data_IF_462810180661
#
_entry.id   IF_462810180661
#
_cell.length_a   1.000
_cell.length_b   1.000
_cell.length_c   1.000
_cell.angle_alpha   90.00
_cell.angle_beta   90.00
_cell.angle_gamma   90.00
#
_symmetry.space_group_name_H-M   'P 1'
#
loop_
_entity.id
_entity.type
_entity.pdbx_description
1 polymer ?
#
# COMPACT_ATOMS: atom_id res chain seq x y z
N UNK A 1 -6.54 29.03 1.80
CA UNK A 1 -5.29 29.23 0.64
C UNK A 1 -4.47 28.00 0.45
N UNK A 2 -5.05 28.02 -1.06
CA UNK A 2 -4.86 26.81 -1.83
C UNK A 2 -3.63 26.58 -1.99
N UNK A 3 -2.83 25.44 -1.47
CA UNK A 3 -2.00 24.72 -2.27
C UNK A 3 -1.99 23.97 -3.48
N UNK A 4 -2.72 24.35 -4.30
CA UNK A 4 -2.79 23.99 -5.66
C UNK A 4 -1.04 22.81 -6.41
N UNK A 5 -1.36 21.52 -6.00
CA UNK A 5 -0.61 20.64 -6.58
C UNK A 5 -0.97 20.35 -8.18
N UNK A 6 -1.18 21.03 -8.93
CA UNK A 6 -1.16 21.15 -10.29
C UNK A 6 -0.40 20.85 -11.03
N UNK A 7 -0.35 20.04 -11.70
CA UNK A 7 0.92 19.16 -12.44
C UNK A 7 1.50 19.63 -13.33
N UNK A 8 2.50 20.26 -12.46
CA UNK A 8 4.04 20.65 -12.75
C UNK A 8 4.86 19.53 -13.33
N UNK A 9 4.92 19.91 -14.48
CA UNK A 9 6.43 18.92 -14.89
C UNK A 9 7.21 19.92 -14.49
N UNK A 10 8.16 19.43 -13.76
CA UNK A 10 9.20 19.85 -12.82
C UNK A 10 10.38 19.25 -13.96
N UNK A 11 10.63 20.48 -15.04
CA UNK A 11 11.59 20.28 -16.29
C UNK A 11 13.12 20.88 -15.30
N UNK A 12 13.34 19.81 -14.68
CA UNK A 12 14.94 20.23 -14.10
C UNK A 12 15.95 20.04 -15.31
N UNK A 13 16.10 21.38 -16.07
CA UNK A 13 17.22 21.50 -17.01
C UNK A 13 18.33 21.30 -15.88
N UNK A 14 18.63 20.53 -15.64
CA UNK A 14 19.77 19.93 -15.21
C UNK A 14 21.28 20.32 -16.58
N UNK A 15 21.68 21.94 -15.65
CA UNK A 15 22.93 22.72 -16.62
C UNK A 15 24.07 21.50 -17.01
N UNK A 16 24.20 21.47 -18.02
CA UNK A 16 25.85 20.30 -18.29
C UNK A 16 26.61 20.77 -17.87
N UNK A 17 27.30 19.82 -16.99
CA UNK A 17 28.84 19.95 -16.56
C UNK A 17 29.53 18.86 -16.61
N UNK A 18 30.02 18.84 -17.69
CA UNK A 18 31.22 17.54 -18.04
C UNK A 18 31.15 16.25 -17.81
N UNK A 19 31.75 16.16 -19.05
CA UNK A 19 32.50 14.42 -19.16
C UNK A 19 33.32 13.56 -18.47
N UNK A 20 31.96 13.25 -17.85
CA UNK A 20 32.45 11.82 -16.77
C UNK A 20 31.66 10.75 -17.65
N UNK A 21 32.26 9.82 -17.98
CA UNK A 21 31.52 8.46 -18.24
C UNK A 21 31.33 7.63 -16.75
N UNK A 22 30.28 7.95 -16.42
CA UNK A 22 29.48 7.56 -14.84
C UNK A 22 28.66 6.50 -15.29
N UNK A 23 29.57 4.97 -15.41
CA UNK A 23 29.09 4.08 -15.27
C UNK A 23 26.99 4.30 -14.74
N UNK A 24 26.19 4.26 -15.32
CA UNK A 24 25.13 4.40 -14.64
C UNK A 24 24.89 3.06 -13.63
N UNK A 25 25.21 2.80 -12.70
CA UNK A 25 25.25 1.29 -12.14
C UNK A 25 23.79 0.58 -12.34
N UNK A 26 24.08 -0.62 -12.97
CA UNK A 26 23.20 -1.41 -13.31
C UNK A 26 21.47 -1.66 -12.64
N UNK A 27 22.10 -1.57 -11.73
CA UNK A 27 21.32 -1.34 -10.64
C UNK A 27 20.03 -0.36 -10.48
N UNK A 28 20.76 0.60 -11.08
CA UNK A 28 20.04 2.16 -11.30
C UNK A 28 18.96 1.65 -12.43
N UNK A 29 19.43 1.35 -13.60
CA UNK A 29 18.80 0.75 -14.58
C UNK A 29 17.86 -0.39 -14.65
N UNK A 30 17.97 -1.44 -13.60
CA UNK A 30 17.08 -2.35 -13.30
C UNK A 30 15.54 -1.39 -12.50
N UNK A 31 16.41 -0.76 -11.74
CA UNK A 31 15.20 -0.03 -10.57
C UNK A 31 14.13 0.89 -11.05
N UNK A 32 15.15 1.51 -12.36
CA UNK A 32 14.03 2.83 -12.68
C UNK A 32 13.08 2.08 -14.30
N UNK A 33 13.42 0.55 -14.67
CA UNK A 33 12.33 -0.15 -15.23
C UNK A 33 11.59 -0.44 -14.71
N UNK A 34 10.02 -0.17 -15.30
CA UNK A 34 8.73 -0.56 -14.16
C UNK A 34 8.35 -1.80 -13.96
N UNK A 35 8.82 -2.32 -15.06
CA UNK A 35 8.47 -4.15 -14.84
C UNK A 35 9.54 -5.09 -13.99
N UNK A 36 10.74 -4.19 -13.65
CA UNK A 36 11.32 -4.82 -12.73
C UNK A 36 10.91 -4.54 -11.42
N UNK A 37 10.48 -3.70 -11.71
CA UNK A 37 9.74 -2.96 -10.14
C UNK A 37 8.03 -3.69 -9.99
N UNK A 38 7.29 -3.93 -10.49
CA UNK A 38 6.42 -5.21 -10.83
C UNK A 38 6.94 -6.95 -10.46
N UNK A 39 7.92 -7.34 -11.31
CA UNK A 39 8.63 -8.53 -10.70
C UNK A 39 8.74 -8.50 -9.18
N UNK A 40 9.50 -7.82 -8.46
CA UNK A 40 9.65 -7.57 -7.20
C UNK A 40 8.75 -7.66 -6.44
N UNK A 41 7.65 -6.93 -7.04
CA UNK A 41 6.58 -6.98 -6.09
C UNK A 41 5.79 -8.44 -6.28
N UNK A 42 5.82 -8.88 -6.65
CA UNK A 42 4.99 -10.22 -7.33
C UNK A 42 6.23 -11.64 -6.97
N UNK A 43 7.20 -11.31 -6.48
CA UNK A 43 8.05 -11.99 -5.54
C UNK A 43 7.38 -12.54 -4.67
N UNK A 44 7.34 -12.14 -3.68
CA UNK A 44 6.64 -13.00 -1.93
C UNK A 44 5.22 -13.98 -2.80
N UNK A 45 4.31 -13.01 -3.87
CA UNK A 45 3.29 -14.47 -4.51
C UNK A 45 3.75 -15.62 -4.62
N UNK A 46 4.29 -15.25 -5.89
CA UNK A 46 5.26 -16.57 -6.57
C UNK A 46 5.56 -17.29 -5.86
N UNK A 47 6.65 -17.47 -4.61
CA UNK A 47 7.06 -18.18 -3.82
C UNK A 47 6.01 -18.73 -2.63
N UNK A 48 5.09 -18.20 -2.50
CA UNK A 48 3.57 -18.68 -1.35
C UNK A 48 2.74 -19.92 -2.92
N UNK A 49 3.05 -18.96 -3.87
CA UNK A 49 1.86 -20.19 -4.97
C UNK A 49 2.94 -21.15 -4.94
N UNK A 50 4.25 -21.16 -4.76
CA UNK A 50 5.16 -22.71 -5.35
C UNK A 50 5.31 -23.62 -3.86
N UNK A 51 4.84 -22.79 -3.35
CA UNK A 51 5.17 -23.57 -2.06
C UNK A 51 3.59 -24.24 -1.59
N UNK A 52 2.92 -23.68 -2.09
CA UNK A 52 1.12 -23.88 -2.05
C UNK A 52 1.24 -24.93 -3.17
N UNK A 53 1.81 -25.11 -4.45
CA UNK A 53 1.31 -25.83 -5.73
C UNK A 53 2.40 -27.18 -5.85
N UNK A 54 3.71 -27.11 -4.65
CA UNK A 54 4.26 -28.39 -4.29
C UNK A 54 3.56 -29.18 -3.24
N UNK A 55 2.61 -28.57 -2.80
CA UNK A 55 1.79 -29.55 -1.68
C UNK A 55 2.56 -29.78 -0.47
N UNK A 56 3.46 -28.74 -0.28
CA UNK A 56 4.08 -28.19 0.67
C UNK A 56 3.35 -27.39 2.15
N UNK A 57 2.39 -26.22 1.66
CA UNK A 57 1.13 -25.95 2.40
C UNK A 57 -0.11 -26.24 1.84
N UNK A 58 -0.81 -25.64 2.91
CA UNK A 58 -2.11 -26.05 2.94
C UNK A 58 -2.96 -24.71 2.51
N UNK A 59 -4.12 -23.93 1.79
CA UNK A 59 -4.73 -23.01 1.51
C UNK A 59 -4.65 -22.17 3.20
N UNK A 60 -4.96 -22.81 4.40
CA UNK A 60 -4.97 -22.07 5.66
C UNK A 60 -3.44 -21.62 5.97
N UNK A 61 -2.69 -21.87 5.43
CA UNK A 61 -1.02 -21.56 5.87
C UNK A 61 -0.43 -20.51 4.70
N UNK A 62 -1.63 -20.37 3.51
CA UNK A 62 -1.46 -19.07 2.84
C UNK A 62 -2.39 -18.16 3.34
N UNK A 63 -3.17 -18.20 3.92
CA UNK A 63 -3.69 -16.82 4.69
C UNK A 63 -2.78 -15.93 5.67
N UNK A 64 -2.15 -16.38 6.70
CA UNK A 64 -1.38 -15.48 7.24
C UNK A 64 -0.49 -14.55 6.16
N UNK A 65 0.65 -15.36 5.41
CA UNK A 65 1.35 -14.55 4.62
C UNK A 65 1.16 -13.40 3.36
N UNK A 66 0.31 -13.78 3.01
CA UNK A 66 -0.84 -13.11 1.68
C UNK A 66 -1.20 -11.54 2.83
N UNK A 67 -2.33 -12.06 3.63
CA UNK A 67 -2.95 -10.89 4.08
C UNK A 67 -1.67 -9.76 4.76
N UNK A 68 -0.44 -10.67 5.48
CA UNK A 68 0.68 -9.99 5.81
C UNK A 68 1.05 -9.29 4.91
N UNK A 69 1.62 -9.77 3.54
CA UNK A 69 2.30 -8.83 2.45
C UNK A 69 1.30 -7.66 2.12
N UNK A 70 -0.54 -8.14 1.96
CA UNK A 70 -1.30 -7.04 1.78
C UNK A 70 -1.20 -5.82 2.58
N UNK A 71 -1.31 -5.97 3.74
CA UNK A 71 -0.97 -4.58 4.93
C UNK A 71 0.39 -4.35 4.79
N UNK A 72 1.67 -4.64 4.68
CA UNK A 72 2.72 -4.08 4.69
C UNK A 72 3.09 -3.30 3.29
N UNK A 73 2.35 -3.87 2.21
CA UNK A 73 2.12 -3.08 0.98
C UNK A 73 1.61 -1.98 1.08
N UNK A 74 0.27 -2.15 2.14
CA UNK A 74 -0.91 -0.83 1.85
C UNK A 74 0.46 0.08 3.23
N UNK A 75 0.80 0.01 4.35
CA UNK A 75 1.84 0.40 5.16
C UNK A 75 2.22 1.40 4.24
N UNK A 76 3.23 0.62 3.67
CA UNK A 76 4.10 1.28 2.70
C UNK A 76 3.80 2.42 1.75
N UNK A 77 2.84 2.04 0.78
CA UNK A 77 2.01 3.38 -0.13
C UNK A 77 1.62 4.98 1.06
N UNK A 78 0.99 4.28 2.23
CA UNK A 78 0.05 4.93 3.18
C UNK A 78 1.76 5.70 3.29
N UNK A 79 2.72 5.73 4.17
CA UNK A 79 4.04 6.25 4.56
C UNK A 79 4.73 6.96 3.71
N UNK A 80 4.48 6.29 2.84
CA UNK A 80 5.49 7.62 1.63
C UNK A 80 4.44 8.95 1.62
N UNK A 81 3.94 9.47 1.77
CA UNK A 81 3.49 11.00 1.54
C UNK A 81 3.71 11.79 3.08
N UNK A 82 3.52 10.88 4.12
CA UNK A 82 3.92 11.42 5.51
C UNK A 82 5.70 11.75 5.54
N UNK A 83 6.35 10.95 5.03
CA UNK A 83 7.54 10.89 5.33
C UNK A 83 8.26 12.06 4.00
N UNK A 84 7.49 12.02 2.93
CA UNK A 84 7.80 13.44 1.78
C UNK A 84 7.58 14.47 2.70
N UNK A 85 6.55 14.27 3.59
CA UNK A 85 6.39 15.80 3.93
C UNK A 85 7.18 16.06 5.57
N UNK A 86 8.05 15.50 5.62
CA UNK A 86 8.89 15.08 6.97
C UNK A 86 10.72 15.18 7.04
N UNK A 87 10.75 15.06 6.01
CA UNK A 87 11.70 14.66 5.33
C UNK A 87 12.11 15.44 4.16
N UNK A 88 13.42 16.57 3.73
CA UNK A 88 13.53 16.90 2.71
C UNK A 88 13.73 15.97 1.76
N UNK A 89 12.92 16.45 0.47
CA UNK A 89 12.66 15.51 -1.04
C UNK A 89 14.49 14.94 -1.04
N UNK A 90 14.44 13.74 -0.81
CA UNK A 90 15.49 13.05 -1.38
C UNK A 90 15.45 12.11 -2.75
N UNK A 91 16.59 11.31 -3.86
CA UNK A 91 16.38 11.15 -4.38
C UNK A 91 15.37 9.60 -4.83
N UNK A 92 16.03 8.96 -3.63
CA UNK A 92 15.24 7.88 -3.40
C UNK A 92 13.96 7.96 -2.83
N UNK A 93 13.45 8.91 -2.28
CA UNK A 93 12.14 9.15 -1.68
C UNK A 93 11.01 9.52 -2.82
N UNK A 94 11.35 10.17 -3.82
CA UNK A 94 11.31 10.83 -5.01
C UNK A 94 10.78 9.75 -5.92
N UNK A 95 11.69 8.51 -5.93
CA UNK A 95 10.79 7.18 -6.73
C UNK A 95 10.41 6.49 -6.20
N UNK A 96 10.72 6.46 -4.81
CA UNK A 96 9.29 5.67 -3.89
C UNK A 96 8.01 6.37 -3.84
N UNK A 97 7.92 7.59 -3.88
CA UNK A 97 6.70 8.32 -3.97
C UNK A 97 6.18 8.05 -5.47
N UNK A 98 6.92 8.04 -6.91
CA UNK A 98 6.27 7.76 -8.01
C UNK A 98 5.73 6.14 -8.37
N UNK A 99 6.36 5.86 -7.11
CA UNK A 99 5.88 4.31 -7.46
C UNK A 99 4.91 3.62 -6.49
N UNK A 100 4.38 4.77 -5.34
CA UNK A 100 3.01 5.31 -4.60
C UNK A 100 1.65 3.82 -4.94
N UNK A 101 1.60 3.88 -6.25
CA UNK A 101 0.54 3.67 -7.17
C UNK A 101 1.08 2.24 -7.30
N UNK A 102 1.67 1.43 -7.37
CA UNK A 102 2.09 -0.06 -7.93
C UNK A 102 2.31 -0.69 -6.65
N UNK A 103 2.94 0.17 -5.23
CA UNK A 103 2.35 -0.19 -4.35
C UNK A 103 1.29 -0.47 -3.66
N UNK A 104 0.35 0.70 -4.09
CA UNK A 104 -1.38 0.32 -3.74
C UNK A 104 -1.99 -0.75 -4.34
N UNK A 105 -1.85 -0.78 -5.51
CA UNK A 105 -2.39 -1.84 -6.55
C UNK A 105 -1.75 -3.13 -5.89
N UNK A 106 -0.36 -3.56 -5.61
CA UNK A 106 -0.13 -4.94 -5.07
C UNK A 106 -0.70 -5.17 -4.09
N UNK A 107 -0.72 -4.38 -2.92
CA UNK A 107 -1.19 -4.67 -1.69
C UNK A 107 -2.92 -4.91 -2.05
N UNK A 108 -3.72 -4.65 -2.60
CA UNK A 108 -5.24 -4.88 -3.02
C UNK A 108 -4.62 -6.50 -3.93
N UNK A 109 -3.94 -6.27 -4.95
CA UNK A 109 -3.88 -7.69 -5.48
C UNK A 109 -3.45 -9.08 -4.05
N UNK A 110 -2.83 -8.87 -3.55
CA UNK A 110 -2.67 -9.50 -2.71
C UNK A 110 -3.68 -9.91 -1.24
N UNK A 111 -4.84 -8.70 -1.45
CA UNK A 111 -5.76 -8.87 -0.24
C UNK A 111 -7.05 -9.92 -1.01
N UNK A 112 -6.66 -9.45 -2.69
CA UNK A 112 -7.39 -10.38 -3.68
C UNK A 112 -6.92 -11.86 -3.49
N UNK A 113 -5.97 -12.50 -3.66
CA UNK A 113 -5.22 -13.72 -3.46
C UNK A 113 -5.32 -14.07 -1.71
N UNK A 114 -5.15 -13.34 -0.82
CA UNK A 114 -6.07 -13.32 0.83
C UNK A 114 -7.02 -13.86 0.84
N UNK A 115 -8.11 -13.72 0.09
CA UNK A 115 -9.47 -13.40 -0.14
C UNK A 115 -9.88 -15.07 -1.18
N UNK A 116 -9.12 -15.60 -2.28
CA UNK A 116 -8.86 -16.43 -2.73
C UNK A 116 -8.69 -17.60 -1.95
N UNK A 117 -7.97 -17.79 -1.07
CA UNK A 117 -7.04 -18.95 -0.05
C UNK A 117 -8.40 -18.99 0.92
N UNK A 118 -8.87 -17.98 1.64
CA UNK A 118 -10.26 -18.21 2.45
C UNK A 118 -11.31 -18.45 1.93
N UNK A 119 -11.94 -18.68 0.72
CA UNK A 119 -12.79 -19.02 0.17
C UNK A 119 -12.19 -20.50 -0.26
N UNK A 120 -11.21 -20.81 -0.81
CA UNK A 120 -10.81 -22.16 -0.64
C UNK A 120 -10.76 -22.91 0.80
N UNK A 121 -9.98 -22.41 1.63
CA UNK A 121 -10.09 -22.85 2.69
C UNK A 121 -11.26 -23.53 3.61
N UNK A 122 -12.24 -22.47 3.38
CA UNK A 122 -13.87 -22.38 4.06
C UNK A 122 -14.31 -23.49 3.60
N UNK A 123 -14.40 -24.12 1.44
CA UNK A 123 -14.90 -24.89 1.03
C UNK A 123 -16.13 -24.83 0.98
N UNK A 124 -16.97 -23.94 1.58
CA UNK A 124 -18.55 -24.10 1.36
C UNK A 124 -18.82 -22.87 1.88
N UNK A 125 -20.01 -22.33 0.89
CA UNK A 125 -20.82 -20.75 0.98
C UNK A 125 -21.50 -20.82 2.74
N UNK A 126 -22.01 -21.83 3.08
CA UNK A 126 -22.72 -21.66 4.51
C UNK A 126 -21.63 -21.54 5.75
N UNK A 127 -20.74 -22.17 5.66
CA UNK A 127 -19.40 -21.69 6.71
C UNK A 127 -18.80 -20.98 6.53
N UNK A 128 -18.70 -19.97 5.34
CA UNK A 128 -19.13 -18.82 5.19
C UNK A 128 -19.75 -17.63 5.28
N UNK A 129 -20.75 -17.75 5.43
CA UNK A 129 -22.11 -17.61 6.03
C UNK A 129 -22.01 -17.53 7.48
N UNK A 130 -21.95 -18.30 8.07
CA UNK A 130 -21.87 -18.94 9.32
C UNK A 130 -20.72 -18.10 10.77
N UNK A 131 -19.50 -17.91 9.91
CA UNK A 131 -18.38 -17.34 10.69
C UNK A 131 -18.60 -15.39 10.05
N UNK A 132 -19.53 -15.03 9.53
CA UNK A 132 -19.66 -13.72 8.82
C UNK A 132 -19.47 -12.99 9.27
N UNK A 133 -20.64 -12.57 10.70
CA UNK A 133 -20.84 -11.36 11.50
C UNK A 133 -19.44 -12.12 12.76
N UNK A 134 -18.76 -12.47 12.77
CA UNK A 134 -17.51 -12.62 13.47
C UNK A 134 -16.82 -11.53 13.41
N UNK A 135 -16.20 -10.61 14.44
CA UNK A 135 -15.61 -9.17 14.38
C UNK A 135 -14.38 -9.67 13.52
N UNK A 136 -13.88 -10.24 13.77
CA UNK A 136 -12.51 -9.88 12.60
C UNK A 136 -13.05 -10.18 11.22
N UNK A 137 -13.89 -11.37 11.05
CA UNK A 137 -14.48 -11.76 9.41
C UNK A 137 -15.00 -10.82 8.91
N UNK A 138 -16.26 -10.20 9.39
CA UNK A 138 -16.70 -9.03 8.99
C UNK A 138 -15.73 -7.58 8.45
N UNK A 139 -15.06 -7.24 9.36
CA UNK A 139 -13.99 -6.14 8.88
C UNK A 139 -12.97 -6.54 8.19
N UNK A 140 -12.63 -7.57 8.04
CA UNK A 140 -12.24 -8.30 6.75
C UNK A 140 -12.96 -7.81 5.59
N UNK A 141 -13.94 -8.29 5.14
CA UNK A 141 -14.76 -7.85 4.20
C UNK A 141 -15.14 -6.70 3.86
N UNK A 142 -15.33 -5.68 5.35
CA UNK A 142 -15.61 -4.22 5.14
C UNK A 142 -14.10 -3.45 4.51
N UNK A 143 -13.11 -3.48 5.26
CA UNK A 143 -11.82 -3.45 4.37
C UNK A 143 -11.71 -3.90 3.00
N UNK A 144 -12.19 -5.10 2.66
CA UNK A 144 -11.99 -5.16 0.94
C UNK A 144 -12.98 -4.50 0.25
N UNK A 145 -13.97 -4.22 0.92
CA UNK A 145 -14.92 -3.14 0.27
C UNK A 145 -14.77 -2.18 -0.13
N UNK A 146 -14.06 -1.39 0.97
CA UNK A 146 -13.61 -0.17 0.57
C UNK A 146 -12.26 -0.11 0.10
N UNK A 147 -11.55 -1.14 -0.22
CA UNK A 147 -10.22 -1.53 -0.96
C UNK A 147 -10.30 -1.73 -2.57
N UNK A 148 -11.28 -2.06 -2.49
CA UNK A 148 -12.27 -2.16 -4.56
C UNK A 148 -11.77 -1.28 -5.14
N UNK A 149 -12.69 -0.13 -4.58
CA UNK A 149 -12.96 1.46 -5.70
C UNK A 149 -11.61 2.10 -5.47
N UNK A 150 -10.84 1.98 -4.27
CA UNK A 150 -9.62 2.68 -4.30
C UNK A 150 -8.92 1.64 -5.50
N UNK A 151 -8.55 0.40 -5.62
CA UNK A 151 -7.68 -0.10 -7.11
C UNK A 151 -7.93 -0.06 -7.95
N UNK A 152 -9.67 -0.06 -8.26
CA UNK A 152 -9.78 -0.25 -9.38
C UNK A 152 -9.62 1.66 -9.82
N UNK A 153 -9.84 2.49 -9.27
CA UNK A 153 -9.62 4.08 -9.38
C UNK A 153 -8.29 4.07 -9.62
N UNK A 154 -7.13 3.71 -9.19
CA UNK A 154 -6.03 3.57 -9.14
C UNK A 154 -4.95 3.57 -10.72
N UNK A 155 -6.14 3.97 -11.66
CA UNK A 155 -5.33 4.68 -12.93
C UNK A 155 -5.52 5.72 -13.49
N UNK A 156 -4.70 5.96 -14.34
CA UNK A 156 -4.37 7.72 -15.00
C UNK A 156 -5.87 7.73 -15.64
N UNK A 157 -6.82 7.19 -16.13
CA UNK A 157 -7.89 7.27 -16.99
C UNK A 157 -8.92 7.56 -15.77
N UNK A 158 -9.19 6.88 -15.01
CA UNK A 158 -10.07 6.92 -13.60
C UNK A 158 -9.67 8.45 -13.22
N UNK A 159 -8.27 8.66 -13.10
CA UNK A 159 -7.80 10.42 -12.65
C UNK A 159 -8.71 11.58 -13.10
N UNK A 160 -8.30 10.92 -14.54
CA UNK A 160 -8.85 12.43 -15.34
C UNK A 160 -10.48 12.12 -15.46
N UNK A 161 -10.85 11.13 -15.36
CA UNK A 161 -12.18 11.00 -15.02
C UNK A 161 -13.20 11.96 -13.73
N UNK A 162 -12.65 11.88 -13.00
CA UNK A 162 -12.79 11.98 -11.34
C UNK A 162 -12.43 13.21 -10.89
N UNK A 163 -11.33 13.73 -11.29
CA UNK A 163 -10.76 14.83 -11.03
C UNK A 163 -10.69 15.23 -9.60
N UNK A 164 -10.94 16.09 -8.83
CA UNK A 164 -11.17 16.34 -7.47
C UNK A 164 -11.81 15.47 -6.71
N UNK A 165 -12.71 14.33 -7.53
CA UNK A 165 -13.38 13.33 -6.66
C UNK A 165 -12.46 12.27 -6.50
N UNK A 166 -11.50 12.28 -7.50
CA UNK A 166 -10.64 10.84 -7.50
C UNK A 166 -9.66 10.81 -5.80
N UNK A 167 -9.35 12.03 -5.52
CA UNK A 167 -8.49 11.83 -4.05
C UNK A 167 -9.33 11.76 -3.10
N UNK A 168 -11.00 12.33 -3.12
CA UNK A 168 -11.58 11.86 -2.17
C UNK A 168 -11.86 10.33 -1.79
N UNK A 169 -11.98 9.75 -2.78
CA UNK A 169 -12.50 8.70 -3.32
C UNK A 169 -11.16 7.45 -2.92
N UNK A 170 -9.64 8.04 -3.03
CA UNK A 170 -8.37 7.15 -2.41
C UNK A 170 -8.56 7.39 -1.00
N UNK A 171 -9.18 8.16 -0.33
CA UNK A 171 -8.67 8.68 1.17
C UNK A 171 -9.55 7.21 1.80
N UNK A 172 -10.48 6.72 1.22
CA UNK A 172 -10.73 5.75 1.68
C UNK A 172 -9.69 4.51 1.97
N UNK A 173 -8.74 4.51 1.38
CA UNK A 173 -7.43 3.74 2.10
C UNK A 173 -7.38 3.61 3.45
N UNK A 174 -7.90 5.01 4.26
CA UNK A 174 -7.86 5.12 5.40
C UNK A 174 -8.68 4.41 6.52
N UNK A 175 -10.26 4.31 6.17
CA UNK A 175 -10.95 3.65 7.20
C UNK A 175 -10.14 2.04 6.48
N UNK A 176 -10.33 1.72 5.34
CA UNK A 176 -9.84 0.68 5.19
C UNK A 176 -8.68 -0.30 6.11
N UNK A 177 -7.34 0.49 5.98
CA UNK A 177 -6.62 0.30 6.77
C UNK A 177 -7.05 0.54 8.68
N UNK A 178 -7.61 0.90 8.84
CA UNK A 178 -8.10 0.68 10.85
C UNK A 178 -8.90 -0.78 10.55
N UNK A 179 -9.81 -0.66 9.45
CA UNK A 179 -10.64 -2.13 9.34
C UNK A 179 -9.72 -3.64 9.42
N UNK A 180 -8.50 -2.66 8.71
CA UNK A 180 -7.70 -4.01 8.54
C UNK A 180 -6.90 -4.27 9.66
N UNK A 181 -6.38 -3.27 10.66
CA UNK A 181 -5.88 -3.76 11.88
C UNK A 181 -6.85 -3.94 12.45
N UNK A 182 -7.93 -3.78 12.52
CA UNK A 182 -9.23 -4.75 13.41
C UNK A 182 -8.82 -6.06 13.37
N UNK A 183 -9.34 -6.47 12.03
CA UNK A 183 -9.46 -7.48 11.39
C UNK A 183 -8.37 -8.26 11.71
N UNK A 184 -6.70 -7.76 11.68
CA UNK A 184 -5.41 -8.16 11.59
C UNK A 184 -5.62 -8.97 13.61
N UNK A 185 -5.85 -8.06 14.35
CA UNK A 185 -6.43 -8.16 15.80
C UNK A 185 -6.86 -9.49 16.26
N UNK A 186 -7.88 -9.49 15.52
CA UNK A 186 -9.27 -10.37 16.28
C UNK A 186 -9.20 -12.01 15.36
N UNK A 187 -8.31 -12.00 14.38
CA UNK A 187 -8.07 -12.93 13.60
C UNK A 187 -6.50 -13.41 14.31
N UNK A 188 -5.78 -13.27 14.66
CA UNK A 188 -4.99 -13.83 15.53
C UNK A 188 -4.73 -13.69 17.08
N UNK A 189 -5.60 -13.13 17.67
CA UNK A 189 -6.29 -13.07 19.22
C UNK A 189 -4.32 -12.16 19.39
N UNK A 190 -3.70 -11.67 18.65
CA UNK A 190 -1.96 -11.22 19.21
C UNK A 190 -1.96 -9.69 18.63
N UNK A 191 -2.00 -8.73 19.81
CA UNK A 191 -1.95 -7.49 19.17
C UNK A 191 -0.18 -7.13 18.72
N UNK A 192 0.59 -8.10 19.30
CA UNK A 192 2.14 -7.60 19.29
C UNK A 192 2.66 -6.86 17.32
N UNK A 193 2.33 -8.33 16.45
CA UNK A 193 2.72 -8.21 15.42
C UNK A 193 1.74 -7.04 14.91
N UNK A 194 0.82 -7.16 15.20
CA UNK A 194 -0.28 -5.77 13.76
C UNK A 194 -0.38 -4.52 14.65
N UNK A 195 0.31 -4.61 15.96
CA UNK A 195 0.78 -2.78 16.29
C UNK A 195 2.38 -2.37 15.93
N UNK A 196 3.28 -3.94 15.67
CA UNK A 196 4.55 -3.46 15.14
C UNK A 196 4.82 -3.30 13.41
N UNK A 197 3.70 -3.01 12.93
CA UNK A 197 3.35 -2.91 11.49
C UNK A 197 3.07 -1.90 11.41
N UNK A 198 2.11 -1.34 12.36
CA UNK A 198 0.85 -0.47 11.80
C UNK A 198 1.54 1.17 13.25
N UNK A 199 1.92 1.29 14.11
CA UNK A 199 2.43 1.76 14.74
C UNK A 199 3.55 2.79 13.80
N UNK A 200 4.22 2.34 12.91
CA UNK A 200 5.62 3.31 12.24
C UNK A 200 4.61 4.43 11.58
N UNK A 201 3.59 3.74 10.99
CA UNK A 201 2.56 4.83 10.09
C UNK A 201 1.47 5.76 11.14
N UNK A 202 1.74 5.21 11.95
CA UNK A 202 0.38 5.90 13.08
C UNK A 202 1.21 7.09 13.30
N UNK A 203 2.89 6.97 14.21
CA UNK A 203 3.82 7.94 14.43
C UNK A 203 3.86 9.09 13.16
N UNK A 204 4.44 8.16 12.28
CA UNK A 204 4.97 9.34 10.74
C UNK A 204 3.28 10.33 10.35
N UNK A 205 2.20 9.56 10.74
CA UNK A 205 0.78 10.22 10.23
C UNK A 205 0.52 11.32 11.45
N UNK A 206 0.79 11.42 12.55
CA UNK A 206 0.90 12.04 14.23
C UNK A 206 1.69 13.02 13.84
N UNK A 207 3.39 12.81 13.40
CA UNK A 207 4.43 13.91 13.49
C UNK A 207 4.00 14.52 12.19
N UNK A 208 3.54 14.64 10.85
CA UNK A 208 2.68 15.30 9.65
C UNK A 208 2.14 16.27 10.31
N UNK A 209 0.73 15.31 11.13
CA UNK A 209 -0.29 16.63 11.98
C UNK A 209 0.45 17.53 12.57
N UNK A 210 1.08 17.34 13.00
CA UNK A 210 1.32 17.83 14.66
C UNK A 210 2.77 19.11 13.94
N UNK A 211 3.20 18.97 12.80
CA UNK A 211 4.20 19.52 12.09
C UNK A 211 2.83 20.66 10.98
N UNK A 212 2.11 19.86 10.17
CA UNK A 212 1.07 21.15 10.00
C UNK A 212 0.45 22.02 10.83
N UNK A 213 0.10 21.76 12.11
CA UNK A 213 -0.60 22.64 12.89
C UNK A 213 0.63 23.46 13.46
N UNK A 214 1.87 23.25 13.40
CA UNK A 214 3.04 24.35 14.05
C UNK A 214 2.85 25.56 13.10
N UNK A 215 2.98 24.69 11.90
CA UNK A 215 3.25 25.92 10.75
C UNK A 215 2.04 27.03 10.42
N UNK A 216 1.11 26.73 11.02
CA UNK A 216 -0.43 27.51 10.78
C UNK A 216 -0.32 28.17 12.00
N UNK A 217 0.15 27.74 13.25
CA UNK A 217 0.07 28.88 14.77
C UNK A 217 1.92 30.07 14.28
N UNK A 218 2.57 29.51 13.52
CA UNK A 218 3.74 30.77 12.99
C UNK A 218 3.18 31.17 12.16
N UNK A 219 2.44 31.12 11.07
CA UNK A 219 1.82 31.95 10.11
C UNK A 219 0.74 32.93 10.60
N UNK A 220 0.33 32.83 11.86
CA UNK A 220 -0.83 33.44 12.15
C UNK A 220 0.03 34.59 12.88
#
# INVERSE_FOLDING_TARGET
>A
MCLEYCGCRFNLRVAPNQTGHYQKPMLRIILNNKGAFWALLCLPALLILQRYASGELIAMDMLHPTGEWSARFMIAAMALSPLLSLLAPRPWLIWLIQRRRALGVAAFVYAVLHLIFYIIDMGNLDDILAEFLALGIWTGWAAMLLFVPVAMTSNDASMRALKAGWKRLQRLVYPAAVLVLIHWIFIHNNLAPALLHFIPLLLLVAARFLRHRRLILKGA
#
